data_IF_288990693404
#
_entry.id   IF_288990693404
#
_cell.length_a   1.000
_cell.length_b   1.000
_cell.length_c   1.000
_cell.angle_alpha   90.00
_cell.angle_beta   90.00
_cell.angle_gamma   90.00
#
_symmetry.space_group_name_H-M   'P 1'
#
loop_
_entity.id
_entity.type
_entity.pdbx_description
1 polymer ?
#
# COMPACT_ATOMS: atom_id res chain seq x y z
N UNK A 1 -15.32 -11.83 -4.49
CA UNK A 1 -14.05 -11.87 -5.07
C UNK A 1 -13.12 -10.64 -4.97
N UNK A 2 -11.66 -10.71 -4.82
CA UNK A 2 -10.81 -9.82 -4.37
C UNK A 2 -9.91 -9.44 -5.96
N UNK A 3 -10.61 -8.60 -5.91
CA UNK A 3 -9.60 -7.52 -7.46
C UNK A 3 -8.19 -7.19 -6.86
N UNK A 4 -6.92 -7.46 -7.94
CA UNK A 4 -5.51 -7.02 -7.68
C UNK A 4 -5.09 -6.03 -8.14
N UNK A 5 -4.83 -4.78 -7.49
CA UNK A 5 -4.13 -3.57 -7.45
C UNK A 5 -2.50 -4.39 -7.96
N UNK A 6 -1.98 -4.34 -9.19
CA UNK A 6 -0.68 -4.17 -9.28
C UNK A 6 0.06 -3.34 -9.35
N UNK A 7 1.20 -3.70 -8.59
CA UNK A 7 2.04 -2.11 -8.00
C UNK A 7 3.68 -2.38 -8.55
N UNK A 8 4.40 -1.43 -9.29
CA UNK A 8 5.54 -0.82 -9.12
C UNK A 8 6.29 0.27 -7.98
N UNK A 9 6.61 -0.22 -7.15
CA UNK A 9 7.65 0.86 -6.59
C UNK A 9 8.97 0.85 -6.95
N UNK A 10 9.49 2.02 -6.99
CA UNK A 10 10.92 2.35 -7.10
C UNK A 10 11.22 3.23 -6.05
N UNK A 11 12.48 2.62 -5.36
CA UNK A 11 13.05 3.74 -4.00
C UNK A 11 14.30 3.93 -4.72
N UNK A 12 15.09 5.12 -4.92
CA UNK A 12 16.20 5.42 -5.18
C UNK A 12 16.94 6.26 -4.01
N UNK A 13 18.36 6.62 -4.09
CA UNK A 13 19.45 7.20 -2.80
C UNK A 13 20.39 6.27 -3.11
N UNK A 14 21.06 7.32 -1.96
CA UNK A 14 22.03 6.55 -1.39
C UNK A 14 22.49 4.81 -1.04
N UNK A 15 23.22 3.69 -1.92
CA UNK A 15 23.20 2.75 -1.83
C UNK A 15 23.59 2.30 -0.20
N UNK A 16 23.92 2.57 0.68
CA UNK A 16 23.63 2.20 1.91
C UNK A 16 22.81 2.65 2.75
N UNK A 17 22.28 3.27 2.56
CA UNK A 17 20.44 4.07 2.55
C UNK A 17 19.56 3.15 2.22
N UNK A 18 19.41 2.84 0.95
CA UNK A 18 18.52 1.70 0.42
C UNK A 18 18.73 0.22 0.63
N UNK A 19 19.80 0.02 1.37
CA UNK A 19 20.37 -1.44 2.42
C UNK A 19 19.44 -1.28 3.41
N UNK A 20 19.55 0.15 4.20
CA UNK A 20 18.48 0.17 5.62
C UNK A 20 17.52 -0.10 5.27
N UNK A 21 17.01 0.64 4.43
CA UNK A 21 15.12 0.86 3.99
C UNK A 21 15.04 -0.80 3.80
N UNK A 22 15.95 -1.48 2.85
CA UNK A 22 15.27 -2.87 2.53
C UNK A 22 15.44 -3.62 3.55
N UNK A 23 16.04 -4.02 4.84
CA UNK A 23 16.11 -4.13 5.76
C UNK A 23 14.85 -4.50 6.64
N UNK A 24 14.51 -2.96 6.76
CA UNK A 24 13.29 -2.22 7.64
C UNK A 24 12.47 -2.97 6.97
N UNK A 25 12.26 -2.73 5.65
CA UNK A 25 11.19 -3.52 4.67
C UNK A 25 10.62 -5.15 4.88
N UNK A 26 11.72 -5.89 5.11
CA UNK A 26 11.48 -7.69 5.53
C UNK A 26 10.96 -8.20 6.11
N UNK A 27 10.01 -8.48 6.22
CA UNK A 27 8.80 -8.57 7.31
C UNK A 27 7.94 -10.24 7.23
N UNK A 28 7.19 -10.63 7.84
CA UNK A 28 6.27 -11.46 7.89
C UNK A 28 5.02 -11.08 7.87
N UNK A 29 4.04 -11.18 6.71
CA UNK A 29 3.22 -10.53 6.66
C UNK A 29 1.82 -10.85 8.08
N UNK A 30 1.41 -9.78 8.37
CA UNK A 30 0.36 -10.43 9.68
C UNK A 30 -0.58 -11.65 9.61
N UNK A 31 -0.47 -12.25 10.80
CA UNK A 31 -1.51 -13.57 10.99
C UNK A 31 -1.00 -14.80 10.53
N UNK A 32 0.65 -14.33 9.78
CA UNK A 32 0.98 -16.16 9.62
C UNK A 32 1.70 -16.32 10.45
N UNK A 33 1.32 -17.28 11.58
CA UNK A 33 2.78 -17.78 12.47
C UNK A 33 3.62 -18.17 11.80
N UNK A 34 4.97 -18.52 11.48
CA UNK A 34 5.93 -18.97 10.87
C UNK A 34 5.74 -18.75 9.02
N UNK A 35 5.23 -17.54 9.26
CA UNK A 35 5.51 -17.21 7.77
C UNK A 35 6.36 -16.55 6.82
N UNK A 36 6.90 -16.51 5.72
CA UNK A 36 7.71 -16.63 5.01
C UNK A 36 8.55 -14.97 5.50
N UNK A 37 9.19 -14.53 5.58
CA UNK A 37 9.95 -13.08 5.59
C UNK A 37 9.78 -12.99 3.93
N UNK A 38 8.81 -11.65 3.90
CA UNK A 38 9.09 -11.24 2.10
C UNK A 38 9.71 -10.01 1.78
N UNK A 39 10.23 -9.20 0.73
CA UNK A 39 10.65 -8.55 0.52
C UNK A 39 10.43 -7.15 0.80
N UNK A 40 9.11 -6.82 1.01
CA UNK A 40 8.35 -6.24 1.26
C UNK A 40 6.76 -5.85 1.95
N UNK A 41 7.08 -6.09 3.42
CA UNK A 41 5.89 -6.02 4.33
C UNK A 41 5.61 -4.69 5.15
N UNK A 42 4.10 -3.76 4.47
CA UNK A 42 3.84 -3.18 5.01
C UNK A 42 3.78 -3.01 6.97
N UNK A 43 3.74 -4.20 7.46
CA UNK A 43 3.52 -4.43 8.88
C UNK A 43 4.94 -4.55 9.41
N UNK A 44 6.24 -4.62 8.50
CA UNK A 44 7.35 -4.54 9.60
C UNK A 44 7.32 -3.06 9.74
N UNK A 45 6.99 -1.81 8.81
CA UNK A 45 7.39 -0.70 9.33
C UNK A 45 5.99 0.04 9.76
N UNK A 46 5.35 -0.65 9.64
CA UNK A 46 4.12 0.28 10.30
C UNK A 46 2.81 -0.98 10.29
N UNK A 47 3.26 -2.03 12.03
CA UNK A 47 2.39 -2.51 12.42
C UNK A 47 1.25 -2.75 12.29
N UNK A 48 0.47 -3.13 12.38
CA UNK A 48 -0.99 -3.32 12.72
C UNK A 48 -1.54 -3.87 13.82
N UNK A 49 -2.44 -3.23 15.04
CA UNK A 49 -2.53 -4.01 16.03
C UNK A 49 -2.21 -5.26 16.34
N UNK A 50 -1.64 -6.01 17.15
CA UNK A 50 -2.35 -7.53 17.22
C UNK A 50 -3.45 -7.70 17.64
N UNK A 51 -3.98 -6.97 18.79
CA UNK A 51 -5.78 -7.48 19.37
C UNK A 51 -6.29 -6.48 18.07
N UNK A 52 -6.35 -6.14 16.86
CA UNK A 52 -7.39 -5.74 16.44
C UNK A 52 -8.23 -6.44 15.81
N UNK A 53 -9.69 -6.37 16.72
CA UNK A 53 -10.59 -7.52 15.61
C UNK A 53 -10.96 -8.18 14.82
N UNK A 54 -10.95 -8.75 14.75
CA UNK A 54 -10.98 -9.76 12.72
C UNK A 54 -12.31 -9.25 12.35
N UNK A 55 -12.62 -9.08 10.76
CA UNK A 55 -13.70 -8.20 10.34
C UNK A 55 -15.05 -9.27 10.67
N UNK A 56 -16.03 -8.16 11.01
CA UNK A 56 -17.02 -8.66 11.20
C UNK A 56 -17.65 -8.84 13.05
N UNK A 57 -16.33 -8.76 13.57
CA UNK A 57 -16.19 -9.37 15.08
C UNK A 57 -16.10 -7.89 16.01
N UNK A 58 -16.32 -6.69 15.11
CA UNK A 58 -16.22 -5.13 15.94
C UNK A 58 -17.44 -4.78 16.02
N UNK A 59 -18.19 -4.41 15.12
CA UNK A 59 -19.46 -4.02 14.65
C UNK A 59 -20.27 -4.73 13.54
N UNK A 60 -21.46 -3.95 13.11
CA UNK A 60 -21.93 -4.20 11.71
C UNK A 60 -21.20 -3.69 10.67
N UNK A 61 -21.09 -4.35 9.57
CA UNK A 61 -20.09 -3.87 8.68
C UNK A 61 -20.98 -2.75 8.21
N UNK A 62 -21.83 -2.44 8.12
CA UNK A 62 -22.54 -0.65 7.63
C UNK A 62 -21.94 0.71 8.47
N UNK A 63 -21.99 -0.15 9.67
CA UNK A 63 -21.46 1.05 10.92
C UNK A 63 -19.82 1.40 10.77
N UNK A 64 -18.95 0.12 10.52
CA UNK A 64 -17.13 0.31 10.74
C UNK A 64 -17.15 1.13 9.15
N UNK A 65 -18.08 0.68 8.35
CA UNK A 65 -17.69 1.29 7.01
C UNK A 65 -18.27 2.76 6.94
N UNK A 66 -19.06 3.31 7.35
CA UNK A 66 -19.17 4.58 7.75
C UNK A 66 -18.16 5.01 8.46
N UNK A 67 -17.75 4.68 9.36
CA UNK A 67 -16.50 5.01 10.38
C UNK A 67 -15.75 5.04 9.83
N UNK A 68 -14.83 4.21 8.77
CA UNK A 68 -13.55 4.75 8.08
C UNK A 68 -14.17 5.74 7.10
N UNK A 69 -15.33 5.51 6.40
CA UNK A 69 -15.30 6.48 5.31
C UNK A 69 -15.27 8.28 6.11
N UNK A 70 -15.43 8.43 7.42
CA UNK A 70 -15.52 9.42 8.32
C UNK A 70 -14.10 9.93 8.31
N UNK A 71 -13.29 8.91 8.52
CA UNK A 71 -11.45 9.36 9.17
C UNK A 71 -11.09 9.19 7.62
N UNK A 72 -11.41 8.71 6.72
CA UNK A 72 -10.68 8.68 5.37
C UNK A 72 -11.31 10.31 4.87
N UNK A 73 -11.93 11.10 5.44
CA UNK A 73 -12.29 12.43 4.68
C UNK A 73 -11.45 13.30 5.98
N UNK A 74 -11.17 12.98 6.84
CA UNK A 74 -10.24 14.07 8.04
C UNK A 74 -11.61 14.12 9.36
N UNK A 75 -12.81 13.33 9.22
CA UNK A 75 -13.79 13.94 10.46
C UNK A 75 -13.44 13.22 11.63
N UNK A 76 -13.75 13.88 12.48
CA UNK A 76 -13.75 13.15 14.07
C UNK A 76 -14.36 11.51 13.88
N UNK A 77 -13.66 10.44 14.66
CA UNK A 77 -14.12 9.38 14.88
C UNK A 77 -15.38 9.33 15.28
N UNK A 78 -16.11 8.63 15.05
CA UNK A 78 -17.85 9.06 16.40
C UNK A 78 -17.46 7.92 17.60
N UNK A 79 -16.28 7.09 17.28
CA UNK A 79 -16.23 6.44 18.52
C UNK A 79 -14.48 5.93 18.80
N UNK A 80 -13.98 7.21 19.37
CA UNK A 80 -13.01 6.79 19.32
C UNK A 80 -12.16 5.98 20.25
N UNK A 81 -12.81 5.70 21.84
CA UNK A 81 -12.72 4.88 22.49
C UNK A 81 -12.56 3.25 22.12
N UNK A 82 -13.10 3.14 20.96
CA UNK A 82 -13.05 1.60 19.72
C UNK A 82 -11.94 1.61 19.01
N UNK A 83 -11.29 0.25 19.26
CA UNK A 83 -10.56 -0.05 18.01
C UNK A 83 -11.02 -0.19 16.67
N UNK A 84 -10.30 0.10 15.52
CA UNK A 84 -10.70 0.01 14.14
C UNK A 84 -10.95 -1.85 14.24
N UNK A 85 -11.49 -2.43 13.14
CA UNK A 85 -11.05 -3.89 12.57
C UNK A 85 -10.01 -3.47 11.47
N UNK A 86 -9.33 -4.79 11.79
CA UNK A 86 -7.89 -5.57 10.85
C UNK A 86 -7.39 -4.74 9.98
N UNK A 87 -9.21 -4.96 9.04
CA UNK A 87 -9.44 -4.84 7.98
C UNK A 87 -9.43 -2.72 7.67
N UNK A 88 -10.31 -2.52 8.49
CA UNK A 88 -10.28 -0.96 8.43
C UNK A 88 -9.17 -0.38 8.61
N UNK A 89 -8.54 -0.53 10.07
CA UNK A 89 -7.31 0.16 10.11
C UNK A 89 -6.43 -0.28 9.08
N UNK A 90 -6.17 -1.39 8.02
CA UNK A 90 -5.26 -1.41 7.23
C UNK A 90 -5.62 -0.49 6.25
N UNK A 91 -6.73 -0.35 5.75
CA UNK A 91 -7.21 0.79 4.94
C UNK A 91 -6.78 1.86 5.26
N UNK A 92 -6.97 2.63 6.32
CA UNK A 92 -7.02 3.51 6.91
C UNK A 92 -5.52 4.10 6.84
N UNK A 93 -3.72 3.05 7.09
CA UNK A 93 -2.77 3.38 7.47
C UNK A 93 -1.90 2.78 6.29
N UNK A 94 -2.08 1.89 5.89
CA UNK A 94 -1.81 1.26 4.00
C UNK A 94 -2.17 1.93 3.14
N UNK A 95 -3.52 2.14 3.17
CA UNK A 95 -4.37 2.29 1.84
C UNK A 95 -4.64 0.84 1.29
N UNK A 96 -4.73 -0.33 1.48
CA UNK A 96 -5.05 -1.91 0.73
C UNK A 96 -5.77 -2.25 2.24
N UNK A 97 -6.31 -2.87 2.08
CA UNK A 97 -6.77 -4.27 3.01
C UNK A 97 -6.14 -5.33 3.17
N UNK A 98 -4.41 -5.38 2.86
CA UNK A 98 -3.92 -6.23 3.06
C UNK A 98 -2.59 -6.26 2.63
N UNK A 99 -1.44 -6.76 3.05
CA UNK A 99 0.12 -6.40 2.93
C UNK A 99 0.42 -6.76 1.61
N UNK A 100 1.77 -6.78 1.38
CA UNK A 100 2.18 -6.69 0.04
C UNK A 100 1.99 -8.16 -0.36
N UNK A 101 1.74 -8.91 -1.33
CA UNK A 101 1.56 -9.99 -2.21
C UNK A 101 2.85 -10.48 -3.35
N UNK A 102 3.24 -11.36 -3.21
CA UNK A 102 3.72 -11.81 -5.07
C UNK A 102 4.79 -10.85 -5.19
N UNK A 103 5.89 -10.53 -4.19
CA UNK A 103 6.73 -9.35 -3.79
C UNK A 103 8.41 -9.84 -5.17
N UNK A 104 8.72 -9.33 -6.03
CA UNK A 104 9.41 -9.47 -6.93
C UNK A 104 10.45 -7.98 -6.84
N UNK A 105 12.02 -8.37 -5.97
CA UNK A 105 12.78 -7.52 -6.20
C UNK A 105 13.68 -7.43 -6.90
N UNK A 106 13.87 -6.06 -7.73
CA UNK A 106 15.63 -6.14 -8.35
C UNK A 106 16.27 -4.91 -7.85
N UNK A 107 17.69 -5.01 -7.51
CA UNK A 107 18.24 -4.31 -7.03
C UNK A 107 19.27 -3.64 -8.05
N UNK A 108 19.85 -2.68 -8.08
CA UNK A 108 20.66 -1.99 -8.80
C UNK A 108 21.22 -0.52 -8.22
N UNK A 109 22.70 -0.40 -8.59
CA UNK A 109 23.50 0.92 -7.86
C UNK A 109 22.45 2.03 -7.51
N UNK A 110 22.10 2.07 -6.69
CA UNK A 110 21.12 3.54 -5.89
C UNK A 110 20.13 3.39 -6.43
N UNK A 111 19.68 2.45 -6.80
CA UNK A 111 18.00 1.70 -7.56
C UNK A 111 17.43 0.67 -6.53
N UNK A 112 16.21 0.77 -6.09
CA UNK A 112 15.57 -0.17 -5.97
C UNK A 112 14.37 -0.48 -6.61
N UNK A 113 13.56 -1.22 -7.26
CA UNK A 113 12.60 -1.68 -8.16
C UNK A 113 11.56 -2.85 -7.21
N UNK A 114 10.57 -2.73 -6.98
CA UNK A 114 9.22 -3.49 -6.26
C UNK A 114 8.30 -3.92 -7.33
N UNK A 115 8.21 -5.43 -7.41
CA UNK A 115 6.79 -5.59 -8.22
C UNK A 115 6.15 -6.30 -7.38
N UNK A 116 4.78 -5.88 -7.11
CA UNK A 116 3.69 -6.63 -5.85
C UNK A 116 2.56 -6.62 -5.96
N UNK A 117 1.17 -7.05 -5.96
CA UNK A 117 0.46 -7.41 -5.76
C UNK A 117 -0.27 -6.17 -4.25
N UNK A 118 -1.47 -6.04 -4.26
CA UNK A 118 -2.10 -5.48 -3.17
C UNK A 118 -3.51 -5.57 -3.51
N UNK A 119 -4.28 -6.18 -2.51
CA UNK A 119 -6.21 -6.04 -2.63
C UNK A 119 -6.92 -4.62 -2.78
N UNK A 120 -7.65 -4.31 -4.06
CA UNK A 120 -8.38 -3.41 -4.36
C UNK A 120 -7.51 -1.99 -4.70
N UNK A 121 -6.52 -2.07 -3.92
CA UNK A 121 -5.61 -0.75 -4.08
C UNK A 121 -4.34 -0.62 -3.55
N UNK A 122 -3.90 0.46 -4.21
CA UNK A 122 -2.44 0.85 -3.70
C UNK A 122 -1.96 1.54 -2.10
N UNK A 123 -0.86 1.11 -1.82
CA UNK A 123 -0.67 1.39 -0.41
C UNK A 123 0.10 2.75 -0.29
N UNK A 124 -0.98 3.68 -0.40
CA UNK A 124 -0.63 4.95 -0.86
C UNK A 124 -0.70 5.64 0.72
N UNK A 125 -1.23 5.38 1.90
CA UNK A 125 -1.14 6.27 3.01
C UNK A 125 0.12 5.05 3.44
N UNK A 126 0.73 4.35 3.79
CA UNK A 126 1.65 3.32 3.88
C UNK A 126 3.08 4.11 3.45
N UNK A 127 2.91 4.07 1.68
CA UNK A 127 3.75 4.86 1.25
C UNK A 127 4.33 6.37 1.58
N UNK A 128 3.49 7.02 2.11
CA UNK A 128 3.75 8.83 2.62
C UNK A 128 4.22 8.27 4.13
N UNK A 129 3.51 7.76 5.06
CA UNK A 129 4.55 7.39 6.25
C UNK A 129 5.29 6.62 6.42
N UNK A 130 5.94 5.94 5.02
CA UNK A 130 7.32 5.53 4.83
C UNK A 130 8.48 6.63 4.28
N UNK A 131 7.94 7.29 3.20
CA UNK A 131 8.76 8.30 2.83
C UNK A 131 8.73 9.51 3.82
N UNK A 132 7.96 9.70 4.67
CA UNK A 132 8.41 10.68 5.80
C UNK A 132 9.23 10.55 6.89
N UNK A 133 9.63 9.32 7.23
CA UNK A 133 10.39 8.63 7.96
C UNK A 133 11.82 8.17 7.61
N UNK A 134 12.13 7.89 5.85
CA UNK A 134 13.14 8.01 5.13
C UNK A 134 13.21 9.34 3.87
N UNK A 135 13.27 10.37 4.74
CA UNK A 135 13.22 11.57 3.78
C UNK A 135 14.39 11.76 2.91
N UNK A 136 15.66 10.99 3.38
CA UNK A 136 16.91 11.10 2.53
C UNK A 136 16.35 9.97 1.16
N UNK A 137 15.54 9.33 1.28
CA UNK A 137 15.15 8.25 -0.72
C UNK A 137 14.13 8.87 -1.04
N UNK A 138 14.35 9.22 -2.46
CA UNK A 138 12.80 9.16 -3.58
C UNK A 138 12.10 8.15 -3.82
N UNK A 139 11.03 8.39 -3.08
CA UNK A 139 9.73 7.17 -4.06
C UNK A 139 9.33 7.11 -5.19
N UNK A 140 9.22 6.30 -5.82
CA UNK A 140 7.83 6.86 -7.05
C UNK A 140 7.25 5.52 -7.00
N UNK A 141 5.88 5.21 -6.79
CA UNK A 141 4.75 4.22 -7.09
C UNK A 141 3.86 4.20 -7.95
N UNK A 142 3.46 3.22 -9.02
CA UNK A 142 2.83 3.48 -9.98
C UNK A 142 1.90 2.07 -9.45
N UNK A 143 0.46 2.46 -9.71
CA UNK A 143 -0.22 1.26 -9.61
C UNK A 143 -1.48 0.77 -10.45
N UNK A 144 -2.11 0.06 -11.23
CA UNK A 144 -3.22 0.23 -11.93
C UNK A 144 -4.20 -1.37 -10.97
N UNK A 145 -5.14 -1.03 -11.23
CA UNK A 145 -6.70 -2.00 -10.86
C UNK A 145 -7.43 -1.70 -11.74
N UNK A 146 -7.37 -2.67 -12.65
CA UNK A 146 -8.67 -2.07 -14.01
C UNK A 146 -10.63 -2.74 -13.48
N UNK A 147 -10.42 -3.19 -12.82
CA UNK A 147 -11.80 -3.86 -12.68
C UNK A 147 -12.55 -2.81 -11.52
N UNK A 148 -11.80 -1.77 -11.20
CA UNK A 148 -12.41 -0.42 -10.61
C UNK A 148 -11.96 1.08 -12.07
N UNK A 149 -11.69 0.77 -12.59
CA UNK A 149 -10.69 1.45 -13.64
C UNK A 149 -9.60 3.00 -13.00
N UNK A 150 -8.94 1.98 -12.17
CA UNK A 150 -7.81 2.56 -11.44
C UNK A 150 -6.55 2.66 -12.05
N UNK A 151 -5.66 3.65 -11.85
CA UNK A 151 -4.24 3.80 -12.09
C UNK A 151 -3.96 5.01 -11.29
N UNK A 152 -2.76 4.89 -10.81
CA UNK A 152 -2.15 5.67 -9.73
C UNK A 152 -1.06 6.07 -9.95
N UNK A 153 -0.06 7.47 -9.73
CA UNK A 153 0.88 7.76 -9.80
C UNK A 153 1.57 8.55 -8.99
N UNK A 154 2.65 8.46 -7.65
CA UNK A 154 2.42 8.57 -6.75
C UNK A 154 4.40 9.24 -6.75
N UNK A 155 4.71 10.61 -6.94
CA UNK A 155 6.20 10.26 -6.67
C UNK A 155 6.58 11.26 -5.47
N UNK A 156 7.44 11.08 -4.40
CA UNK A 156 7.94 11.60 -2.89
C UNK A 156 9.26 11.55 -2.82
N UNK A 157 9.59 13.07 -2.77
CA UNK A 157 10.94 13.17 -2.91
C UNK A 157 11.17 13.87 -1.23
N UNK A 158 12.22 13.52 -0.84
CA UNK A 158 12.39 14.72 0.69
C UNK A 158 11.40 14.77 1.67
N UNK A 159 10.79 13.31 2.10
CA UNK A 159 9.31 12.99 2.22
C UNK A 159 7.95 14.27 2.70
N UNK A 160 8.32 14.86 1.09
CA UNK A 160 6.82 15.46 0.72
C UNK A 160 6.10 14.71 -1.04
N UNK A 161 5.25 15.15 -1.04
CA UNK A 161 4.22 14.72 -2.65
C UNK A 161 4.61 15.73 -3.04
N UNK A 162 5.46 14.84 -4.22
CA UNK A 162 6.00 16.11 -5.32
C UNK A 162 4.73 15.75 -6.51
N UNK A 163 4.29 14.81 -6.91
CA UNK A 163 3.07 14.40 -7.99
C UNK A 163 2.40 13.14 -7.52
N UNK A 164 1.12 13.33 -7.50
CA UNK A 164 0.23 12.41 -7.17
C UNK A 164 -1.26 12.75 -8.28
N UNK A 165 -1.31 11.57 -9.22
CA UNK A 165 -2.46 11.24 -9.74
C UNK A 165 -3.58 10.23 -9.45
N UNK A 166 -4.45 10.01 -9.82
CA UNK A 166 -5.49 8.72 -9.98
C UNK A 166 -6.30 9.41 -11.04
N UNK A 167 -7.05 8.11 -11.21
CA UNK A 167 -7.69 8.26 -12.79
C UNK A 167 -8.28 6.97 -13.64
N UNK A 168 -8.73 6.97 -14.16
CA UNK A 168 -8.84 5.57 -14.90
C UNK A 168 -7.37 5.50 -15.89
N UNK A 169 -6.99 4.40 -16.31
CA UNK A 169 -5.88 3.21 -16.63
C UNK A 169 -6.12 4.04 -18.45
N UNK A 170 -5.42 4.41 -18.97
CA UNK A 170 -5.06 4.64 -20.76
C UNK A 170 -4.99 3.07 -21.21
N UNK A 171 -5.70 3.00 -22.53
CA UNK A 171 -5.09 1.64 -23.56
C UNK A 171 -3.85 1.30 -23.13
N UNK A 172 -2.79 2.63 -23.30
CA UNK A 172 -1.13 2.03 -23.47
C UNK A 172 -0.71 1.70 -22.22
N UNK A 173 -1.29 1.95 -21.29
CA UNK A 173 -1.33 1.62 -19.50
C UNK A 173 -1.32 0.44 -18.90
N UNK A 174 -2.66 -0.05 -19.62
CA UNK A 174 -3.21 -1.39 -19.70
C UNK A 174 -2.72 -2.56 -20.67
N UNK A 175 -1.95 -1.73 -21.80
CA UNK A 175 -1.08 -2.89 -22.45
C UNK A 175 0.47 -3.39 -21.84
N UNK A 176 1.26 -1.87 -21.24
CA UNK A 176 2.26 -1.86 -20.55
C UNK A 176 2.34 -2.63 -19.29
N UNK A 177 1.17 -2.51 -18.77
CA UNK A 177 0.86 -3.86 -17.30
C UNK A 177 0.58 -5.43 -18.22
N UNK A 178 0.10 -5.88 -19.31
CA UNK A 178 -0.12 -6.95 -19.51
C UNK A 178 -1.74 -6.75 -19.70
N UNK A 179 -2.61 -5.88 -19.78
CA UNK A 179 -4.07 -6.37 -19.99
C UNK A 179 -4.34 -6.39 -21.39
N UNK A 180 -5.41 -6.70 -22.11
CA UNK A 180 -5.90 -6.24 -23.23
C UNK A 180 -7.21 -5.23 -22.81
N UNK A 181 -6.44 -4.32 -23.72
CA UNK A 181 -7.46 -3.27 -23.43
C UNK A 181 -9.11 -3.11 -24.26
N UNK A 182 -10.22 -3.35 -23.32
CA UNK A 182 -11.55 -3.43 -24.27
C UNK A 182 -11.64 -3.05 -25.49
N UNK A 183 -11.66 -3.72 -26.60
CA UNK A 183 -11.97 -3.23 -27.65
C UNK A 183 -12.98 -2.44 -27.83
N UNK A 184 -12.86 -0.82 -28.10
CA UNK A 184 -13.43 0.01 -27.60
C UNK A 184 -15.07 0.19 -28.77
#
# INVERSE_FOLDING_TARGET
MTNWCQNRLEVSGPTPLLGAWRAAQQGASPGQVGGRSQALSFHAQLPAPPDAPGPHRARRPSDETQRLGLLLTGHADPTPDLPLDSVSWRILHWGCSGDAAHVNLTSLPERLTLEFLTPWGPPLAWLQAVATAWPALGFELRGIEPGNELYVHVRILNGRVQHSEERAPTGQELLEWGYEPDDA
#
